data_IF_302746999947
#
_entry.id   IF_302746999947
#
_cell.length_a   1.000
_cell.length_b   1.000
_cell.length_c   1.000
_cell.angle_alpha   90.00
_cell.angle_beta   90.00
_cell.angle_gamma   90.00
#
_symmetry.space_group_name_H-M   'P 1'
#
loop_
_entity.id
_entity.type
_entity.pdbx_description
1 polymer ?
#
# COMPACT_ATOMS: atom_id res chain seq x y z
N UNK A 1 3.97 67.72 -18.68
CA UNK A 1 2.84 66.78 -18.95
C UNK A 1 2.12 67.04 -17.47
N UNK A 2 0.35 67.95 -17.93
CA UNK A 2 -0.32 68.58 -17.13
C UNK A 2 -0.73 67.50 -16.23
N UNK A 3 -0.44 67.55 -15.04
CA UNK A 3 -1.57 66.79 -13.65
C UNK A 3 -3.00 67.69 -13.45
N UNK A 4 -3.18 67.63 -13.81
CA UNK A 4 -4.58 68.12 -13.50
C UNK A 4 -5.10 67.58 -12.03
N UNK A 5 -4.53 68.16 -11.30
CA UNK A 5 -4.87 68.03 -9.64
C UNK A 5 -6.63 68.42 -9.62
N UNK A 6 -7.33 67.28 -9.60
CA UNK A 6 -8.81 67.68 -9.17
C UNK A 6 -8.92 68.74 -7.87
N UNK A 7 -9.52 69.45 -7.80
CA UNK A 7 -9.86 70.45 -6.22
C UNK A 7 -11.28 69.64 -5.53
N UNK A 8 -10.96 69.43 -4.93
CA UNK A 8 -11.75 68.67 -4.03
C UNK A 8 -12.58 69.90 -3.62
N UNK A 9 -13.49 69.79 -3.86
CA UNK A 9 -14.49 70.95 -2.98
C UNK A 9 -14.69 70.01 -1.83
N UNK A 10 -15.17 71.73 -0.80
CA UNK A 10 -14.96 71.64 0.97
C UNK A 10 -16.55 71.65 1.15
N UNK A 11 -17.23 70.27 0.48
CA UNK A 11 -18.32 69.78 0.45
C UNK A 11 -18.64 68.21 0.41
N UNK A 12 -17.20 67.19 0.65
CA UNK A 12 -17.49 66.13 1.09
C UNK A 12 -18.27 65.45 1.86
N UNK A 13 -19.34 64.77 1.24
CA UNK A 13 -20.20 64.09 2.72
C UNK A 13 -19.25 63.18 3.49
N UNK A 14 -19.47 62.72 4.64
CA UNK A 14 -18.53 61.34 5.25
C UNK A 14 -18.15 60.47 4.58
N UNK A 15 -19.07 59.57 3.76
CA UNK A 15 -18.62 58.95 3.13
C UNK A 15 -17.98 59.03 2.15
N UNK A 16 -17.75 59.77 1.65
CA UNK A 16 -16.99 60.08 0.67
C UNK A 16 -15.43 60.71 0.87
N UNK A 17 -15.73 60.92 1.70
CA UNK A 17 -14.23 61.22 2.82
C UNK A 17 -13.77 60.08 3.23
N UNK A 18 -14.21 59.19 3.57
CA UNK A 18 -14.13 57.50 4.23
C UNK A 18 -14.16 56.64 2.47
N UNK A 19 -13.88 57.21 1.32
CA UNK A 19 -13.60 56.25 0.55
C UNK A 19 -12.29 57.36 -0.39
N UNK A 20 -12.16 58.36 0.00
CA UNK A 20 -10.69 59.07 -0.59
C UNK A 20 -9.93 58.57 0.34
N UNK A 21 -10.03 58.19 1.91
CA UNK A 21 -9.16 57.73 2.85
C UNK A 21 -8.82 55.91 2.44
N UNK A 22 -9.84 55.54 1.97
CA UNK A 22 -9.68 54.15 1.84
C UNK A 22 -8.48 53.46 0.55
N UNK A 23 -8.13 54.60 -0.10
CA UNK A 23 -7.30 54.34 -0.92
C UNK A 23 -5.54 54.32 -0.38
N UNK A 24 -5.15 52.97 -0.66
CA UNK A 24 -3.74 52.65 0.18
C UNK A 24 -2.67 53.47 -0.43
N UNK A 25 -2.74 54.63 -1.26
CA UNK A 25 -1.41 55.33 -1.82
C UNK A 25 -1.96 57.10 -1.00
N UNK A 26 -2.59 57.21 -0.27
CA UNK A 26 -3.25 58.52 -0.02
C UNK A 26 -2.26 59.23 0.70
N UNK A 27 -1.29 60.43 0.94
CA UNK A 27 -0.22 60.83 1.28
C UNK A 27 -1.20 61.94 1.97
N UNK A 28 -1.25 61.77 3.30
CA UNK A 28 -1.85 62.66 4.29
C UNK A 28 -1.73 64.62 4.21
N UNK A 29 -0.33 64.64 3.41
CA UNK A 29 0.16 66.07 3.40
C UNK A 29 -0.14 66.51 1.71
N UNK A 30 -0.24 65.50 1.08
CA UNK A 30 -0.81 65.88 -0.25
C UNK A 30 -2.57 65.82 0.17
N UNK A 31 -3.07 64.99 0.63
CA UNK A 31 -4.71 65.69 0.82
C UNK A 31 -4.73 67.02 1.77
N UNK A 32 -3.62 67.45 2.44
CA UNK A 32 -3.98 68.71 3.26
C UNK A 32 -3.79 69.97 2.30
N UNK A 33 -2.54 69.93 1.36
CA UNK A 33 -2.51 70.65 0.43
C UNK A 33 -3.06 71.00 -1.08
N UNK A 34 -3.65 69.53 -0.64
CA UNK A 34 -5.43 70.10 -2.32
C UNK A 34 -6.24 70.21 -1.07
N UNK A 35 -6.85 70.52 0.08
CA UNK A 35 -7.93 70.56 0.72
C UNK A 35 -7.82 72.07 1.28
N UNK A 36 -6.75 72.42 1.33
CA UNK A 36 -6.92 73.86 1.67
C UNK A 36 -6.39 74.73 0.68
N UNK A 37 -6.69 76.47 0.50
CA UNK A 37 -6.60 77.29 -0.52
C UNK A 37 -5.06 77.88 -0.30
N UNK A 38 -4.86 77.61 -1.48
CA UNK A 38 -3.08 78.46 -2.06
C UNK A 38 -3.22 79.66 -1.23
N UNK A 39 -2.01 79.91 -0.46
CA UNK A 39 -1.91 81.29 0.43
C UNK A 39 -1.59 82.03 -0.68
N UNK A 40 -2.61 83.65 -0.18
CA UNK A 40 -2.52 84.38 -1.20
C UNK A 40 -2.66 85.66 -0.20
N UNK A 41 -2.02 86.74 0.07
CA UNK A 41 -1.86 88.26 0.84
C UNK A 41 -2.95 88.92 0.35
N UNK A 42 -3.55 89.59 1.51
CA UNK A 42 -3.88 89.32 2.89
C UNK A 42 -4.98 89.08 3.51
N UNK A 43 -5.79 88.81 2.75
CA UNK A 43 -6.95 88.38 3.07
C UNK A 43 -7.37 86.43 3.59
N UNK A 44 -6.29 86.03 3.26
CA UNK A 44 -6.63 84.45 3.39
C UNK A 44 -6.32 84.08 4.35
N UNK A 45 -5.80 84.56 5.38
CA UNK A 45 -5.55 83.93 6.48
C UNK A 45 -6.45 83.23 7.73
N UNK A 46 -7.98 84.31 7.55
CA UNK A 46 -9.29 84.35 8.47
C UNK A 46 -10.27 83.04 7.57
N UNK A 47 -9.76 82.99 6.62
CA UNK A 47 -10.46 82.17 5.38
C UNK A 47 -9.99 80.69 5.52
N UNK A 48 -8.37 80.33 5.74
CA UNK A 48 -7.92 79.30 5.66
C UNK A 48 -8.27 78.74 7.56
N UNK A 49 -8.40 79.71 7.96
CA UNK A 49 -8.70 78.92 9.49
C UNK A 49 -10.23 78.59 9.37
N UNK A 50 -10.60 79.37 9.07
CA UNK A 50 -12.28 78.72 9.06
C UNK A 50 -11.96 77.41 8.43
N UNK A 51 -11.86 77.52 7.00
CA UNK A 51 -11.64 75.87 6.56
C UNK A 51 -10.93 75.03 7.19
N UNK A 52 -9.78 75.36 7.49
CA UNK A 52 -9.10 74.20 8.07
C UNK A 52 -9.90 73.76 9.67
N UNK A 53 -10.95 74.42 10.55
CA UNK A 53 -11.75 74.11 11.55
C UNK A 53 -12.78 73.27 10.98
N UNK A 54 -13.34 73.74 10.03
CA UNK A 54 -14.50 72.99 9.08
C UNK A 54 -14.28 71.62 8.70
N UNK A 55 -12.58 71.17 7.92
CA UNK A 55 -12.01 70.40 7.77
C UNK A 55 -11.95 69.73 8.99
N UNK A 56 -11.79 69.57 9.99
CA UNK A 56 -11.38 68.89 11.37
C UNK A 56 -12.32 68.10 12.11
N UNK A 57 -13.74 69.38 11.86
CA UNK A 57 -14.95 68.71 12.12
C UNK A 57 -14.97 68.01 11.79
N UNK A 58 -15.17 67.33 10.42
CA UNK A 58 -15.71 66.88 9.24
C UNK A 58 -15.07 65.48 9.57
N UNK A 59 -13.42 65.78 9.60
CA UNK A 59 -12.79 64.45 10.13
C UNK A 59 -12.62 63.97 11.28
N UNK A 60 -12.85 64.31 12.47
CA UNK A 60 -13.54 64.49 13.61
C UNK A 60 -14.91 63.31 13.50
N UNK A 61 -15.90 63.94 12.82
CA UNK A 61 -16.65 62.62 12.71
C UNK A 61 -16.78 61.53 11.86
N UNK A 62 -16.25 61.65 10.70
CA UNK A 62 -15.54 60.36 9.87
C UNK A 62 -14.58 59.40 10.73
N UNK A 63 -14.17 59.68 11.77
CA UNK A 63 -13.05 59.32 12.87
C UNK A 63 -14.20 58.58 13.44
N UNK A 64 -14.98 58.99 14.09
CA UNK A 64 -16.33 58.54 15.17
C UNK A 64 -17.37 57.57 14.34
N UNK A 65 -17.30 58.14 13.36
CA UNK A 65 -17.90 56.34 12.30
C UNK A 65 -17.60 55.56 12.17
N UNK A 66 -16.23 55.64 11.20
CA UNK A 66 -15.15 55.10 11.51
C UNK A 66 -15.26 54.02 12.82
N UNK A 67 -14.92 54.10 13.50
CA UNK A 67 -14.79 53.90 15.02
C UNK A 67 -15.97 52.92 15.08
N UNK A 68 -17.60 53.52 15.17
CA UNK A 68 -18.69 52.68 15.52
C UNK A 68 -18.78 51.49 14.70
N UNK A 69 -18.09 51.90 13.19
CA UNK A 69 -18.49 51.02 12.31
C UNK A 69 -18.04 49.73 12.63
N UNK A 70 -15.86 49.61 12.77
CA UNK A 70 -15.42 48.82 13.49
C UNK A 70 -15.69 48.30 14.38
N UNK A 71 -16.00 48.84 15.67
CA UNK A 71 -16.97 48.02 16.73
C UNK A 71 -17.90 47.00 16.41
N UNK A 72 -18.68 47.66 15.75
CA UNK A 72 -19.74 46.69 15.29
C UNK A 72 -19.30 45.54 14.51
N UNK A 73 -18.78 45.94 13.43
CA UNK A 73 -18.29 45.01 12.50
C UNK A 73 -17.38 43.74 13.47
N UNK A 74 -16.25 44.09 14.52
CA UNK A 74 -15.61 43.33 15.46
C UNK A 74 -16.59 42.46 16.14
N UNK A 75 -17.93 43.80 16.69
CA UNK A 75 -18.79 42.39 17.87
C UNK A 75 -19.28 41.46 16.87
N UNK A 76 -19.62 41.81 15.61
CA UNK A 76 -20.86 40.83 14.96
C UNK A 76 -19.49 39.44 14.24
N UNK A 77 -18.01 39.92 14.17
CA UNK A 77 -17.73 38.90 14.13
C UNK A 77 -17.56 37.93 15.42
N UNK A 78 -17.16 38.90 16.37
CA UNK A 78 -16.62 37.84 17.30
C UNK A 78 -18.24 36.84 17.77
N UNK A 79 -19.33 37.33 17.55
CA UNK A 79 -20.42 36.65 17.86
C UNK A 79 -20.60 35.50 16.42
N UNK A 80 -20.45 36.24 15.27
CA UNK A 80 -20.50 34.94 14.33
C UNK A 80 -19.11 33.81 14.63
N UNK A 81 -18.16 34.36 15.22
CA UNK A 81 -17.13 33.23 15.60
C UNK A 81 -17.74 32.06 16.50
N UNK A 82 -18.39 32.90 17.66
CA UNK A 82 -19.24 32.00 18.70
C UNK A 82 -19.99 30.64 17.99
N UNK A 83 -20.72 31.56 17.62
CA UNK A 83 -21.68 30.64 16.37
C UNK A 83 -21.18 29.85 15.89
N UNK A 84 -20.41 30.15 14.93
CA UNK A 84 -19.64 28.73 13.91
C UNK A 84 -19.38 27.54 14.97
N UNK A 85 -18.21 28.19 15.99
CA UNK A 85 -17.48 27.39 16.80
C UNK A 85 -18.62 26.40 17.14
N UNK A 86 -20.09 26.89 17.52
CA UNK A 86 -21.15 25.75 18.46
C UNK A 86 -21.47 25.15 17.55
N UNK A 87 -21.88 25.67 16.17
CA UNK A 87 -22.21 24.72 14.90
C UNK A 87 -21.18 23.60 14.81
N UNK A 88 -20.00 24.24 14.76
CA UNK A 88 -18.75 23.10 14.23
C UNK A 88 -19.17 22.18 15.59
N UNK A 89 -19.01 22.55 16.28
CA UNK A 89 -18.89 21.53 17.39
C UNK A 89 -20.39 20.64 17.61
N UNK A 90 -21.21 21.03 17.18
CA UNK A 90 -22.66 19.91 17.36
C UNK A 90 -22.79 19.33 15.85
N UNK A 91 -22.01 19.87 14.96
CA UNK A 91 -21.77 18.72 13.80
C UNK A 91 -20.72 18.03 13.80
N UNK A 92 -19.79 18.24 14.17
CA UNK A 92 -18.60 17.04 14.86
C UNK A 92 -19.24 15.70 15.59
N UNK A 93 -20.12 16.35 16.88
CA UNK A 93 -20.91 15.52 17.37
C UNK A 93 -22.04 14.64 17.07
N UNK A 94 -22.59 15.36 15.74
CA UNK A 94 -23.32 14.47 14.77
C UNK A 94 -23.01 13.95 14.08
N UNK A 95 -21.48 13.64 13.47
CA UNK A 95 -21.00 12.70 12.37
C UNK A 95 -20.10 11.78 13.35
N UNK A 96 -19.83 12.44 14.67
CA UNK A 96 -19.40 11.24 15.53
C UNK A 96 -20.62 10.17 15.87
N UNK A 97 -21.71 10.72 16.00
CA UNK A 97 -23.37 9.46 16.21
C UNK A 97 -23.29 9.09 14.78
N UNK A 98 -23.05 9.49 13.58
CA UNK A 98 -23.05 8.88 12.53
C UNK A 98 -22.05 7.99 12.56
N UNK A 99 -20.94 8.01 12.57
CA UNK A 99 -19.80 6.95 12.46
C UNK A 99 -19.69 5.67 13.77
N UNK A 100 -20.27 6.18 14.40
CA UNK A 100 -20.45 4.98 15.57
C UNK A 100 -21.75 3.97 14.87
N UNK A 101 -22.72 4.63 14.35
CA UNK A 101 -24.16 3.82 13.76
C UNK A 101 -23.69 3.33 12.40
N UNK A 102 -22.73 3.84 11.70
CA UNK A 102 -22.32 2.92 10.90
C UNK A 102 -21.51 1.86 11.11
N UNK A 103 -20.56 1.62 11.93
CA UNK A 103 -19.24 1.32 12.66
C UNK A 103 -20.06 0.12 13.17
N UNK A 104 -20.95 0.19 14.38
CA UNK A 104 -21.50 -0.36 15.42
C UNK A 104 -22.76 -0.89 14.76
N UNK A 105 -23.36 -0.48 14.27
CA UNK A 105 -24.95 -1.09 13.63
C UNK A 105 -25.16 -1.17 12.40
N UNK A 106 -24.68 -0.95 11.39
CA UNK A 106 -24.78 -0.90 10.30
C UNK A 106 -23.92 -1.78 9.52
N UNK A 107 -22.86 -1.59 9.98
CA UNK A 107 -22.10 -2.83 9.47
C UNK A 107 -21.61 -4.11 10.04
N UNK A 108 -22.10 -4.36 11.38
CA UNK A 108 -22.55 -5.51 11.60
C UNK A 108 -23.85 -6.33 10.63
N UNK A 109 -24.84 -5.47 10.83
CA UNK A 109 -25.85 -6.27 9.91
C UNK A 109 -25.41 -6.32 8.65
N UNK A 110 -24.58 -5.73 7.85
CA UNK A 110 -24.51 -6.07 6.60
C UNK A 110 -23.49 -7.15 6.45
N UNK A 111 -22.69 -7.57 7.88
CA UNK A 111 -21.68 -8.74 7.25
C UNK A 111 -22.81 -10.35 8.04
N UNK A 112 -23.73 -9.58 8.89
CA UNK A 112 -24.31 -10.78 8.64
C UNK A 112 -25.23 -11.64 7.80
N UNK A 113 -25.75 -10.28 6.89
CA UNK A 113 -26.83 -10.62 5.81
C UNK A 113 -25.71 -10.94 4.69
N UNK A 114 -24.10 -10.85 4.89
CA UNK A 114 -23.65 -11.34 3.64
C UNK A 114 -22.83 -12.70 4.48
N UNK A 115 -23.06 -13.54 5.65
CA UNK A 115 -22.52 -14.13 5.77
C UNK A 115 -24.34 -15.20 5.45
N UNK A 116 -25.43 -14.69 6.27
CA UNK A 116 -26.31 -15.46 5.70
C UNK A 116 -26.72 -15.61 4.16
N UNK A 117 -26.70 -15.15 3.65
CA UNK A 117 -26.77 -15.16 2.08
C UNK A 117 -26.36 -16.41 1.47
N UNK A 118 -26.89 -17.45 0.69
CA UNK A 118 -26.44 -18.39 0.17
C UNK A 118 -26.05 -18.02 -0.97
N UNK A 119 -26.16 -17.10 -1.45
CA UNK A 119 -25.18 -16.75 -2.60
C UNK A 119 -23.97 -15.70 -2.27
N UNK A 120 -23.62 -15.66 -1.30
CA UNK A 120 -22.12 -14.98 -0.96
C UNK A 120 -21.29 -16.48 -0.43
N UNK A 121 -21.95 -17.65 0.43
CA UNK A 121 -21.46 -18.82 0.52
C UNK A 121 -21.07 -19.86 -1.07
N UNK A 122 -22.02 -19.71 -1.55
CA UNK A 122 -21.62 -19.96 -2.98
C UNK A 122 -20.33 -19.61 -3.75
N UNK A 123 -20.48 -18.13 -3.57
CA UNK A 123 -19.27 -17.55 -4.73
C UNK A 123 -17.88 -17.24 -3.71
N UNK A 124 -18.02 -17.75 -2.43
CA UNK A 124 -16.96 -18.22 -1.50
C UNK A 124 -16.51 -19.76 -1.60
N UNK A 125 -17.16 -20.40 -2.14
CA UNK A 125 -16.89 -21.73 -2.44
C UNK A 125 -16.38 -21.92 -4.20
N UNK A 126 -16.88 -21.12 -4.75
CA UNK A 126 -16.51 -20.80 -6.11
C UNK A 126 -14.85 -19.88 -6.40
N UNK A 127 -14.64 -19.53 -5.23
CA UNK A 127 -13.81 -18.45 -5.47
C UNK A 127 -12.40 -19.57 -4.73
N UNK A 128 -12.89 -20.83 -3.66
CA UNK A 128 -12.11 -21.41 -3.25
C UNK A 128 -11.80 -22.57 -4.26
N UNK A 129 -12.50 -22.86 -4.86
CA UNK A 129 -13.02 -24.15 -6.22
C UNK A 129 -11.46 -23.26 -7.50
N UNK A 130 -11.88 -21.68 -7.82
CA UNK A 130 -11.16 -21.20 -8.46
C UNK A 130 -9.72 -20.88 -8.49
N UNK A 131 -9.59 -20.88 -6.98
CA UNK A 131 -7.94 -21.20 -6.47
C UNK A 131 -7.26 -22.08 -6.30
N UNK A 132 -8.06 -23.36 -6.26
CA UNK A 132 -7.18 -24.70 -6.20
C UNK A 132 -7.15 -25.12 -7.93
N UNK A 133 -8.04 -24.79 -8.48
CA UNK A 133 -7.85 -25.51 -10.29
C UNK A 133 -6.91 -24.58 -10.68
N UNK A 134 -6.09 -23.39 -10.45
CA UNK A 134 -5.20 -22.38 -10.62
C UNK A 134 -4.20 -22.95 -10.23
N UNK A 135 -4.01 -23.02 -8.84
CA UNK A 135 -3.16 -24.56 -8.58
C UNK A 135 -2.43 -25.81 -9.20
N UNK A 136 -3.54 -26.16 -9.35
CA UNK A 136 -3.77 -27.51 -10.06
C UNK A 136 -2.98 -27.10 -11.44
N UNK A 137 -3.62 -26.29 -12.15
CA UNK A 137 -2.93 -25.40 -13.38
C UNK A 137 -1.61 -25.17 -13.42
N UNK A 138 -0.92 -24.56 -12.31
CA UNK A 138 0.43 -24.25 -12.27
C UNK A 138 0.90 -25.70 -12.23
N UNK A 139 0.72 -26.42 -11.19
CA UNK A 139 1.54 -28.07 -10.32
C UNK A 139 1.60 -28.69 -11.96
N UNK A 140 -0.26 -28.55 -12.81
CA UNK A 140 0.64 -29.59 -14.16
C UNK A 140 1.49 -28.53 -15.45
N UNK A 141 1.34 -27.60 -15.35
CA UNK A 141 2.11 -26.44 -16.43
C UNK A 141 3.90 -26.77 -15.77
N UNK A 142 4.24 -26.88 -14.43
CA UNK A 142 5.53 -26.95 -14.11
C UNK A 142 5.90 -28.33 -14.25
N UNK A 143 4.45 -29.21 -14.11
CA UNK A 143 5.07 -31.06 -14.80
C UNK A 143 5.39 -31.33 -16.03
N UNK A 144 4.54 -30.15 -16.88
CA UNK A 144 4.73 -30.47 -18.43
C UNK A 144 6.28 -29.61 -18.95
N UNK A 145 6.61 -28.63 -18.40
CA UNK A 145 7.99 -27.87 -18.32
C UNK A 145 9.13 -29.03 -18.58
N UNK A 146 8.81 -30.13 -17.03
CA UNK A 146 9.65 -30.86 -16.60
C UNK A 146 9.67 -32.33 -17.60
N UNK A 147 8.46 -32.23 -17.77
CA UNK A 147 8.62 -33.37 -19.27
C UNK A 147 9.22 -33.11 -20.56
N UNK A 148 8.85 -32.10 -21.05
CA UNK A 148 9.33 -31.63 -22.02
C UNK A 148 11.19 -31.50 -21.90
N UNK A 149 11.32 -31.01 -20.66
CA UNK A 149 13.18 -31.16 -20.14
C UNK A 149 13.89 -32.79 -20.48
N UNK A 150 13.46 -33.12 -19.60
CA UNK A 150 13.11 -35.16 -19.53
C UNK A 150 13.33 -35.69 -20.97
N UNK A 151 12.53 -35.16 -22.18
CA UNK A 151 12.47 -35.28 -23.43
C UNK A 151 13.55 -34.57 -24.37
N UNK A 152 14.14 -33.73 -23.61
CA UNK A 152 15.60 -32.85 -24.73
C UNK A 152 16.58 -33.21 -23.83
N UNK A 153 16.52 -35.02 -23.28
CA UNK A 153 17.76 -35.28 -22.68
C UNK A 153 17.98 -34.22 -21.08
N UNK A 154 17.39 -33.88 -20.26
CA UNK A 154 17.17 -33.63 -18.83
C UNK A 154 17.94 -32.72 -18.03
N UNK A 155 18.54 -31.94 -19.31
CA UNK A 155 20.01 -30.50 -19.32
C UNK A 155 19.44 -29.29 -18.35
N UNK A 156 18.42 -28.66 -18.71
CA UNK A 156 17.72 -27.98 -18.14
C UNK A 156 17.93 -27.66 -16.48
N UNK A 157 16.81 -29.02 -16.02
CA UNK A 157 16.95 -29.07 -14.58
C UNK A 157 18.40 -29.10 -13.59
N UNK A 158 18.74 -30.29 -14.74
CA UNK A 158 20.24 -30.96 -13.56
C UNK A 158 21.22 -29.94 -13.92
N UNK A 159 21.41 -28.66 -15.08
CA UNK A 159 22.33 -27.56 -15.19
C UNK A 159 22.13 -26.68 -14.28
N UNK A 160 20.93 -26.53 -14.10
CA UNK A 160 20.49 -25.40 -12.69
C UNK A 160 20.55 -25.70 -10.97
N UNK A 161 20.43 -27.37 -11.27
CA UNK A 161 20.90 -27.94 -9.97
C UNK A 161 22.58 -27.57 -9.51
N UNK A 162 23.16 -28.05 -10.89
CA UNK A 162 24.70 -27.81 -10.80
C UNK A 162 25.37 -26.47 -10.56
N UNK A 163 24.59 -25.59 -11.08
CA UNK A 163 25.05 -24.32 -11.12
C UNK A 163 24.38 -23.46 -9.36
N UNK A 164 23.67 -24.23 -8.91
CA UNK A 164 23.27 -23.93 -7.70
C UNK A 164 24.40 -24.72 -6.62
N UNK A 165 25.05 -25.80 -7.02
CA UNK A 165 26.15 -26.55 -6.18
C UNK A 165 27.19 -25.84 -6.20
N UNK A 166 27.86 -25.01 -7.66
CA UNK A 166 28.81 -24.41 -8.09
C UNK A 166 29.37 -23.09 -7.44
N UNK A 167 27.77 -22.12 -6.51
CA UNK A 167 27.64 -21.59 -6.17
C UNK A 167 27.26 -21.62 -4.32
N UNK A 168 27.68 -22.65 -4.25
CA UNK A 168 27.48 -23.21 -2.69
C UNK A 168 26.50 -23.72 -1.75
N UNK A 169 24.91 -23.09 -2.84
CA UNK A 169 23.96 -23.25 -2.71
C UNK A 169 23.13 -24.65 -1.91
N UNK A 170 23.81 -25.62 -1.67
CA UNK A 170 23.39 -26.87 -1.09
C UNK A 170 21.74 -27.02 -0.75
N UNK A 171 21.62 -25.78 0.43
CA UNK A 171 19.74 -25.98 0.47
C UNK A 171 19.21 -25.87 -0.37
N UNK A 172 19.10 -24.86 -0.93
CA UNK A 172 18.50 -24.29 -2.12
C UNK A 172 18.23 -25.75 -3.17
N UNK A 173 19.71 -26.07 -3.31
CA UNK A 173 19.92 -27.03 -4.81
C UNK A 173 18.56 -28.25 -4.21
N UNK A 174 18.95 -28.78 -2.65
CA UNK A 174 17.96 -29.40 -1.92
C UNK A 174 16.48 -29.62 -2.12
N UNK A 175 16.21 -28.03 -1.42
CA UNK A 175 14.63 -27.75 -1.35
C UNK A 175 14.19 -28.03 -3.41
N UNK A 176 15.14 -27.58 -4.35
CA UNK A 176 14.55 -27.88 -5.66
C UNK A 176 14.48 -29.26 -6.06
N UNK A 177 15.05 -30.22 -5.49
CA UNK A 177 15.24 -31.68 -5.40
C UNK A 177 13.71 -32.75 -5.29
N UNK A 178 13.38 -31.90 -3.78
CA UNK A 178 12.39 -32.17 -3.49
C UNK A 178 10.91 -31.52 -3.71
N UNK A 179 11.37 -30.46 -4.55
CA UNK A 179 10.61 -29.61 -5.22
C UNK A 179 9.68 -30.55 -6.35
N UNK A 180 10.89 -30.74 -7.32
CA UNK A 180 11.05 -31.90 -8.15
C UNK A 180 10.25 -33.05 -7.74
N UNK A 181 10.35 -33.63 -6.98
CA UNK A 181 10.19 -34.97 -6.25
C UNK A 181 8.51 -34.88 -5.96
N UNK A 182 7.96 -34.17 -5.41
CA UNK A 182 6.94 -33.80 -5.33
C UNK A 182 6.03 -33.36 -6.65
N UNK A 183 6.61 -32.92 -7.29
CA UNK A 183 5.80 -32.17 -8.90
C UNK A 183 5.75 -34.17 -9.75
N UNK A 184 6.48 -34.63 -9.28
CA UNK A 184 6.68 -36.11 -10.28
C UNK A 184 5.76 -37.08 -9.89
N UNK A 185 5.09 -36.54 -8.70
CA UNK A 185 3.89 -37.59 -8.20
C UNK A 185 2.46 -37.38 -8.93
N UNK A 186 2.50 -36.25 -9.57
CA UNK A 186 1.52 -35.95 -11.22
C UNK A 186 1.28 -36.99 -11.98
N UNK A 187 2.41 -37.71 -11.90
CA UNK A 187 2.69 -39.09 -13.02
C UNK A 187 2.39 -40.61 -12.40
N UNK A 188 2.43 -40.71 -11.02
CA UNK A 188 2.01 -41.85 -10.16
C UNK A 188 1.18 -42.92 -10.60
N UNK A 189 1.44 -43.69 -10.87
CA UNK A 189 1.11 -45.12 -11.47
C UNK A 189 0.71 -44.92 -13.15
N UNK A 190 1.41 -44.24 -13.69
CA UNK A 190 1.94 -44.05 -15.07
C UNK A 190 3.36 -45.03 -15.15
N UNK A 191 3.73 -45.22 -16.62
CA UNK A 191 4.69 -46.25 -16.98
C UNK A 191 5.84 -44.81 -16.86
N UNK A 192 5.94 -43.33 -16.88
CA UNK A 192 6.66 -42.57 -17.16
C UNK A 192 7.34 -42.85 -15.70
N UNK A 193 6.31 -42.73 -14.28
CA UNK A 193 7.04 -42.55 -13.22
C UNK A 193 8.19 -42.86 -13.10
N UNK A 194 8.25 -43.99 -13.33
CA UNK A 194 9.98 -44.88 -12.73
C UNK A 194 11.03 -44.08 -13.36
N UNK A 195 10.65 -43.60 -14.98
CA UNK A 195 12.20 -42.57 -15.24
C UNK A 195 12.24 -41.45 -14.93
N UNK A 196 11.19 -40.88 -14.36
CA UNK A 196 11.32 -39.27 -13.44
C UNK A 196 11.63 -39.42 -12.11
N UNK A 197 11.28 -40.91 -11.67
CA UNK A 197 11.65 -40.74 -10.31
C UNK A 197 13.17 -40.96 -9.97
N UNK A 198 13.45 -41.99 -10.75
CA UNK A 198 15.01 -42.09 -11.05
C UNK A 198 15.85 -41.33 -11.39
N UNK A 199 15.78 -40.34 -12.41
CA UNK A 199 16.16 -39.08 -12.73
C UNK A 199 16.22 -38.38 -11.63
N UNK A 200 15.06 -37.53 -10.71
CA UNK A 200 15.36 -37.28 -9.05
C UNK A 200 16.32 -37.83 -8.52
N UNK A 201 16.02 -38.84 -8.04
CA UNK A 201 16.93 -39.90 -7.37
C UNK A 201 18.36 -39.40 -7.91
N UNK A 202 18.85 -39.30 -9.01
CA UNK A 202 20.38 -39.09 -9.65
C UNK A 202 20.50 -37.59 -9.22
N UNK A 203 19.95 -36.85 -9.62
CA UNK A 203 19.76 -35.42 -8.63
C UNK A 203 20.20 -35.23 -7.25
N UNK A 204 19.10 -36.31 -6.41
CA UNK A 204 19.21 -36.37 -5.03
C UNK A 204 20.80 -36.87 -4.63
N UNK A 205 21.29 -37.63 -5.40
CA UNK A 205 22.33 -38.67 -5.23
C UNK A 205 23.94 -37.10 -5.60
N UNK A 206 23.08 -37.09 -6.78
CA UNK A 206 24.84 -35.58 -7.24
C UNK A 206 24.83 -34.69 -6.32
N UNK A 207 23.75 -33.93 -5.50
CA UNK A 207 23.64 -33.04 -4.42
C UNK A 207 24.20 -33.44 -2.97
N UNK A 208 24.05 -34.39 -2.43
CA UNK A 208 24.43 -35.20 -1.73
C UNK A 208 25.87 -35.60 -1.82
N UNK A 209 26.35 -36.15 -2.94
CA UNK A 209 27.74 -36.43 -3.29
C UNK A 209 28.90 -35.10 -3.42
N UNK A 210 28.13 -34.03 -4.06
CA UNK A 210 28.73 -32.41 -3.64
C UNK A 210 29.05 -31.82 -2.55
N UNK A 211 27.42 -32.34 -1.63
CA UNK A 211 27.83 -32.02 0.09
C UNK A 211 29.03 -32.38 0.27
N UNK A 212 28.98 -33.97 0.57
CA UNK A 212 29.79 -34.84 1.23
C UNK A 212 31.03 -34.81 0.78
N UNK A 213 31.10 -34.45 -0.39
CA UNK A 213 32.84 -33.40 -0.81
C UNK A 213 32.82 -32.23 -0.39
N UNK A 214 32.17 -31.12 -0.17
CA UNK A 214 32.50 -29.91 0.40
C UNK A 214 32.72 -29.84 2.14
N UNK A 215 31.59 -31.03 2.68
CA UNK A 215 31.87 -31.64 3.64
C UNK A 215 33.51 -32.18 4.23
N UNK A 216 34.00 -33.13 3.48
CA UNK A 216 34.94 -34.10 3.56
C UNK A 216 36.38 -33.29 3.22
N UNK A 217 36.22 -32.28 2.96
CA UNK A 217 37.96 -31.18 2.68
C UNK A 217 38.71 -31.83 3.42
N UNK A 218 39.23 -32.46 4.14
CA UNK A 218 40.24 -32.90 5.25
C UNK A 218 40.72 -34.28 5.01
N UNK A 219 41.32 -34.86 3.79
CA UNK A 219 42.26 -35.69 4.11
C UNK A 219 42.42 -36.44 2.98
N UNK A 220 43.56 -36.84 1.94
CA UNK A 220 43.84 -37.53 0.98
C UNK A 220 44.49 -39.05 1.40
N UNK A 221 44.33 -40.08 0.49
CA UNK A 221 45.58 -40.97 0.18
C UNK A 221 45.09 -42.77 1.25
N UNK A 222 44.80 -43.28 0.85
CA UNK A 222 46.11 -44.40 0.46
C UNK A 222 45.23 -45.81 -0.55
N UNK A 223 45.40 -46.24 -1.71
CA UNK A 223 45.36 -47.01 -2.38
C UNK A 223 45.60 -48.60 -1.55
N UNK A 224 44.86 -49.44 -1.96
CA UNK A 224 44.94 -50.39 -1.82
C UNK A 224 43.89 -51.58 -2.57
N UNK A 225 44.42 -51.83 -4.46
CA UNK A 225 45.10 -53.53 -4.32
C UNK A 225 44.38 -54.75 -3.79
N UNK A 226 43.74 -55.57 -4.20
CA UNK A 226 43.74 -57.18 -3.98
C UNK A 226 42.37 -57.71 -3.79
N UNK A 227 42.53 -59.17 -4.68
CA UNK A 227 41.83 -60.24 -4.84
C UNK A 227 40.69 -60.74 -4.64
N UNK A 228 40.10 -60.98 -5.69
CA UNK A 228 39.36 -62.42 -6.20
C UNK A 228 38.23 -63.28 -5.38
N UNK A 229 38.04 -64.25 -6.44
CA UNK A 229 37.46 -65.35 -6.58
C UNK A 229 35.85 -65.74 -5.83
N UNK A 230 34.73 -66.07 -7.24
CA UNK A 230 34.38 -66.93 -7.33
C UNK A 230 32.95 -67.83 -6.55
N UNK A 231 32.40 -68.31 -7.01
CA UNK A 231 31.76 -68.63 -8.06
C UNK A 231 30.22 -69.12 -8.15
N UNK A 232 29.68 -69.56 -9.55
CA UNK A 232 28.23 -70.24 -9.42
C UNK A 232 27.01 -70.13 -9.26
N UNK A 233 26.36 -69.78 -11.01
CA UNK A 233 25.24 -70.06 -11.15
C UNK A 233 24.76 -71.60 -11.01
N UNK A 234 23.23 -72.08 -11.76
CA UNK A 234 22.25 -71.36 -11.86
C UNK A 234 20.51 -72.58 -11.27
N UNK A 235 19.73 -71.74 -11.63
CA UNK A 235 18.50 -72.46 -12.45
C UNK A 235 17.18 -72.10 -12.38
N UNK A 236 16.65 -71.76 -13.37
CA UNK A 236 15.28 -72.55 -13.76
C UNK A 236 13.85 -71.57 -13.01
N UNK A 237 13.58 -70.80 -13.92
CA UNK A 237 12.48 -70.50 -14.73
C UNK A 237 11.06 -70.79 -13.57
N UNK A 238 10.14 -69.99 -13.19
CA UNK A 238 8.98 -70.48 -13.51
C UNK A 238 8.04 -69.11 -13.23
N UNK A 239 7.45 -67.77 -13.99
CA UNK A 239 5.96 -67.13 -13.85
C UNK A 239 4.74 -67.68 -14.07
N UNK A 240 3.79 -68.07 -13.46
CA UNK A 240 2.60 -67.42 -13.87
C UNK A 240 1.48 -66.50 -12.48
N UNK A 241 1.26 -65.31 -13.25
CA UNK A 241 0.07 -64.51 -13.27
C UNK A 241 -0.75 -64.33 -12.10
N UNK A 242 -1.47 -63.17 -11.45
CA UNK A 242 -2.01 -62.65 -9.98
C UNK A 242 -3.65 -63.04 -10.62
N UNK A 243 -4.73 -62.49 -9.72
CA UNK A 243 -4.67 -62.22 -8.69
C UNK A 243 -5.36 -62.08 -7.48
N UNK A 244 -5.61 -61.19 -6.50
CA UNK A 244 -6.53 -61.16 -5.21
C UNK A 244 -6.78 -59.76 -4.75
N UNK A 245 -7.63 -58.96 -4.96
CA UNK A 245 -8.13 -57.83 -3.98
C UNK A 245 -8.90 -58.27 -2.92
N UNK A 246 -8.45 -57.61 -1.78
CA UNK A 246 -9.10 -57.23 -0.66
C UNK A 246 -8.23 -57.41 0.85
N UNK A 247 -7.61 -56.38 1.48
CA UNK A 247 -8.02 -56.00 2.60
C UNK A 247 -7.50 -54.19 3.33
N UNK A 248 -8.37 -54.22 3.57
CA UNK A 248 -8.63 -52.75 3.97
C UNK A 248 -8.22 -52.53 5.13
N UNK A 249 -7.51 -51.46 5.55
CA UNK A 249 -8.21 -50.93 7.17
C UNK A 249 -6.26 -51.29 7.61
N UNK A 250 -5.93 -49.92 7.60
CA UNK A 250 -5.23 -49.58 8.68
C UNK A 250 -5.16 -47.83 8.54
N UNK A 251 -6.15 -47.13 10.02
CA UNK A 251 -5.73 -45.92 10.03
C UNK A 251 -3.77 -45.47 9.94
N UNK A 252 -3.93 -44.19 9.27
CA UNK A 252 -2.82 -43.66 9.89
C UNK A 252 -2.82 -42.20 9.56
N UNK A 253 -2.42 -41.72 11.11
CA UNK A 253 -2.80 -39.98 11.01
C UNK A 253 -1.59 -39.72 10.73
N UNK A 254 -2.31 -37.90 10.06
CA UNK A 254 -1.22 -37.53 9.30
C UNK A 254 -0.89 -35.98 10.70
N UNK A 255 0.01 -35.94 10.90
CA UNK A 255 0.34 -35.28 12.16
C UNK A 255 1.21 -33.61 11.10
N UNK A 256 0.37 -32.64 10.67
CA UNK A 256 1.05 -31.89 9.54
C UNK A 256 0.22 -30.69 9.28
N UNK A 257 -1.21 -30.21 9.65
CA UNK A 257 -2.25 -28.77 9.84
C UNK A 257 -1.98 -27.96 10.67
N UNK A 258 -0.95 -28.11 11.66
CA UNK A 258 -0.50 -27.05 12.09
C UNK A 258 0.87 -25.93 12.04
N UNK A 259 1.53 -26.29 11.70
CA UNK A 259 2.88 -25.84 11.00
C UNK A 259 2.18 -24.35 9.28
N UNK A 260 1.75 -25.34 8.76
CA UNK A 260 0.89 -24.47 7.71
C UNK A 260 0.24 -23.53 7.96
N UNK A 261 -0.51 -23.85 9.10
CA UNK A 261 -1.40 -22.71 9.84
C UNK A 261 -0.65 -20.75 10.14
N UNK A 262 0.17 -21.50 10.69
CA UNK A 262 1.47 -20.97 11.02
C UNK A 262 2.73 -19.50 10.15
N UNK A 263 2.90 -20.80 8.97
CA UNK A 263 3.08 -19.84 8.18
C UNK A 263 2.61 -18.99 7.23
N UNK A 264 1.17 -19.62 7.51
CA UNK A 264 0.03 -18.54 6.21
C UNK A 264 -0.22 -17.55 6.86
N UNK A 265 -0.16 -17.35 8.36
CA UNK A 265 -0.60 -16.20 9.59
C UNK A 265 1.03 -15.23 9.18
N UNK A 266 2.01 -15.10 8.88
CA UNK A 266 3.38 -14.93 9.17
C UNK A 266 3.06 -14.02 7.16
N UNK A 267 2.69 -14.74 6.59
CA UNK A 267 2.40 -14.06 4.83
C UNK A 267 1.43 -13.13 4.97
N UNK A 268 0.10 -13.77 5.36
CA UNK A 268 -0.56 -12.18 5.73
C UNK A 268 -0.58 -11.30 6.15
N UNK A 269 0.32 -11.35 7.24
CA UNK A 269 0.62 -10.47 8.26
C UNK A 269 1.96 -9.23 7.30
N UNK A 270 2.67 -9.76 6.56
CA UNK A 270 3.96 -8.86 5.84
C UNK A 270 2.78 -8.22 4.76
N UNK A 271 2.50 -9.19 4.19
CA UNK A 271 1.48 -8.55 3.12
C UNK A 271 0.38 -7.14 3.53
N UNK A 272 -0.02 -7.19 4.76
CA UNK A 272 -0.65 -6.54 5.39
C UNK A 272 -0.01 -4.64 5.77
N UNK A 273 1.26 -5.03 6.15
CA UNK A 273 2.11 -4.19 6.51
C UNK A 273 2.32 -3.09 5.21
N UNK A 274 2.54 -4.09 4.30
CA UNK A 274 3.01 -3.37 2.88
C UNK A 274 2.23 -2.65 2.09
N UNK A 275 1.12 -2.84 2.28
CA UNK A 275 -0.31 -2.25 2.12
C UNK A 275 -0.47 -1.07 2.79
N UNK A 276 -0.05 -1.02 3.90
CA UNK A 276 -0.56 0.33 4.98
C UNK A 276 0.86 1.58 5.07
N UNK A 277 1.79 0.11 4.65
CA UNK A 277 2.78 1.49 4.25
C UNK A 277 2.82 2.67 3.30
N UNK A 278 2.44 1.74 1.96
CA UNK A 278 1.68 1.98 0.78
C UNK A 278 1.00 3.39 0.81
N UNK A 279 -0.21 2.95 1.51
CA UNK A 279 -1.03 3.93 1.62
C UNK A 279 -0.94 5.48 2.55
N UNK A 280 0.21 5.01 3.55
CA UNK A 280 0.73 6.13 4.67
C UNK A 280 1.66 7.19 3.37
N UNK A 281 2.16 6.22 2.10
CA UNK A 281 3.10 7.07 1.48
C UNK A 281 1.89 8.16 0.12
N UNK A 282 0.78 7.13 0.45
CA UNK A 282 0.32 8.10 -1.33
C UNK A 282 -0.58 9.25 -0.15
N UNK A 283 -0.54 9.47 1.06
CA UNK A 283 -1.33 10.28 2.08
C UNK A 283 -0.20 11.67 2.36
N UNK A 284 0.82 11.48 2.22
CA UNK A 284 1.66 12.30 2.29
C UNK A 284 2.47 12.76 1.05
N UNK A 285 2.00 12.83 -0.43
CA UNK A 285 1.89 13.34 -1.21
C UNK A 285 0.78 14.33 -1.76
#
# INVERSE_FOLDING_TARGET
MSSSTPQLTTNLTTGQLLDSFSNPSLTPHGYLNSALPSYKLPTALPQIHTEAVALLSSLDNATQELIAKLERVVSDMLSSANRLKYEVELLSGDVEQLDISMTNDLKPQVDDVARKSPAMQRLEMLELVRRRLVEVLDTFTEAKKIDMDLRSGGGETEDKIREMLAQGKFKLANDEVERLGKIIEVWKGTHEFAVKSDFVGKLRKLVQDTVTRSEGGGTATTLSTGFDSEASTPATGRSPVPPSISTFEKQQEYPNVRASAEFLRHEAREGYLGLIESLKKIRQA
#
